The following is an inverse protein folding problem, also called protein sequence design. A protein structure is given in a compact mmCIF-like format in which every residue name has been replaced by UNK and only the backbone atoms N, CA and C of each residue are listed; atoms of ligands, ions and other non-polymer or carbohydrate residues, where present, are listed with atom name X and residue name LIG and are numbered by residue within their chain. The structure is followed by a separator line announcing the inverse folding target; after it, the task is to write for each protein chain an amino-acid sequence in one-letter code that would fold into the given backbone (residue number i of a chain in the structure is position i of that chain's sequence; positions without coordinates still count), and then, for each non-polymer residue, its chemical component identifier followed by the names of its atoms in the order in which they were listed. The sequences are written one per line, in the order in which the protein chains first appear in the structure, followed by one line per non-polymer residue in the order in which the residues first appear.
data_IF_830753539699
#
_entry.id   IF_830753539699
#
_cell.length_a   1.000
_cell.length_b   1.000
_cell.length_c   1.000
_cell.angle_alpha   90.00
_cell.angle_beta   90.00
_cell.angle_gamma   90.00
#
_symmetry.space_group_name_H-M   'P 1'
#
loop_
_entity.id
_entity.type
_entity.pdbx_description
1 polymer ?
#
# COMPACT_ATOMS: atom_id res chain seq x y z
N UNK A 1 12.89 -20.86 -8.09
CA UNK A 1 13.43 -21.92 -7.47
C UNK A 1 14.27 -21.62 -6.80
N UNK A 2 14.73 -21.75 -5.78
CA UNK A 2 15.71 -21.56 -4.85
C UNK A 2 16.81 -22.65 -4.86
N UNK A 3 17.61 -21.81 -4.67
CA UNK A 3 19.24 -22.70 -4.70
C UNK A 3 19.40 -23.72 -3.43
N UNK A 4 18.85 -24.53 -3.36
CA UNK A 4 18.79 -25.28 -2.33
C UNK A 4 20.40 -26.06 -2.49
N UNK A 5 21.31 -25.98 -1.36
CA UNK A 5 22.28 -26.75 -1.13
C UNK A 5 23.26 -26.20 -1.90
N UNK A 6 23.41 -25.04 -2.53
CA UNK A 6 24.94 -24.58 -3.33
C UNK A 6 24.77 -25.12 -4.72
N UNK A 7 23.63 -25.64 -5.41
CA UNK A 7 23.65 -25.93 -6.60
C UNK A 7 22.43 -25.60 -7.58
N UNK A 8 22.55 -25.34 -8.82
CA UNK A 8 21.93 -24.50 -10.13
C UNK A 8 20.34 -25.87 -10.23
N UNK A 9 19.69 -25.62 -10.67
CA UNK A 9 18.56 -26.43 -10.89
C UNK A 9 18.05 -25.42 -12.36
N UNK A 10 18.20 -26.42 -13.02
CA UNK A 10 17.77 -26.00 -14.70
C UNK A 10 16.65 -26.87 -15.04
N UNK A 11 15.82 -26.48 -16.41
CA UNK A 11 14.41 -27.37 -16.67
C UNK A 11 14.74 -27.60 -18.48
N UNK A 12 15.37 -28.97 -18.28
CA UNK A 12 15.07 -29.19 -20.37
C UNK A 12 14.22 -29.99 -20.75
N UNK A 13 13.75 -29.57 -21.93
CA UNK A 13 12.62 -30.34 -22.52
C UNK A 13 12.99 -32.03 -22.75
N UNK A 14 12.14 -32.86 -22.27
CA UNK A 14 10.94 -33.07 -22.37
C UNK A 14 11.12 -33.46 -20.39
N UNK A 15 10.73 -32.59 -19.69
CA UNK A 15 10.61 -32.88 -18.12
C UNK A 15 12.15 -33.24 -17.29
N UNK A 16 13.08 -33.08 -17.68
CA UNK A 16 14.29 -33.33 -17.33
C UNK A 16 14.57 -32.11 -16.08
N UNK A 17 14.59 -32.54 -14.54
CA UNK A 17 15.66 -31.91 -13.62
C UNK A 17 17.22 -32.28 -14.00
N UNK A 18 18.20 -31.02 -14.21
CA UNK A 18 19.58 -31.36 -14.12
C UNK A 18 19.88 -30.39 -13.03
N UNK A 19 20.68 -31.36 -12.08
CA UNK A 19 21.52 -30.22 -10.80
C UNK A 19 23.25 -30.19 -11.60
N UNK A 20 23.37 -29.14 -11.65
CA UNK A 20 24.46 -28.52 -12.06
C UNK A 20 25.03 -27.99 -10.62
N UNK A 21 26.26 -27.77 -10.06
CA UNK A 21 27.85 -27.49 -9.55
C UNK A 21 27.52 -25.74 -9.98
N UNK A 22 26.93 -25.32 -8.99
CA UNK A 22 27.02 -23.68 -9.29
C UNK A 22 28.51 -23.41 -9.42
N UNK A 23 29.01 -22.68 -10.66
CA UNK A 23 30.38 -22.06 -10.92
C UNK A 23 30.63 -20.92 -9.45
N UNK A 24 31.29 -20.91 -8.98
CA UNK A 24 31.40 -20.13 -7.98
C UNK A 24 31.98 -19.24 -9.08
N UNK A 25 31.55 -18.10 -9.47
CA UNK A 25 32.19 -16.69 -9.55
C UNK A 25 33.10 -16.50 -8.85
N UNK A 26 34.56 -16.49 -8.99
CA UNK A 26 35.25 -15.87 -8.03
C UNK A 26 35.01 -13.73 -7.84
N UNK A 27 34.34 -13.55 -7.16
CA UNK A 27 33.38 -12.25 -6.54
C UNK A 27 35.05 -11.83 -6.44
N UNK A 28 35.77 -11.38 -7.51
CA UNK A 28 36.54 -10.27 -7.60
C UNK A 28 36.25 -9.02 -6.67
N UNK A 29 36.57 -8.87 -5.45
CA UNK A 29 36.38 -7.44 -4.93
C UNK A 29 36.45 -6.54 -5.78
N UNK A 30 35.41 -5.90 -6.65
CA UNK A 30 35.54 -4.65 -6.83
C UNK A 30 36.01 -3.64 -6.00
N UNK A 31 37.11 -3.46 -5.70
CA UNK A 31 37.37 -2.42 -5.06
C UNK A 31 36.81 -0.90 -5.53
N UNK A 32 35.18 -0.96 -5.39
CA UNK A 32 34.94 0.51 -6.36
C UNK A 32 35.43 1.27 -5.37
N UNK A 33 36.00 2.47 -5.31
CA UNK A 33 36.38 3.49 -4.99
C UNK A 33 35.08 4.26 -4.14
N UNK A 34 35.05 4.47 -3.31
CA UNK A 34 33.85 4.88 -2.44
C UNK A 34 33.60 6.49 -3.33
N UNK A 35 32.14 6.14 -3.66
CA UNK A 35 32.16 7.06 -4.83
C UNK A 35 32.10 8.49 -4.28
N UNK A 36 32.15 9.51 -4.86
CA UNK A 36 32.32 11.05 -3.81
C UNK A 36 30.91 11.64 -3.70
N UNK A 37 29.82 10.90 -4.51
CA UNK A 37 28.54 11.28 -4.57
C UNK A 37 27.74 10.61 -3.39
N UNK A 38 26.85 11.12 -3.37
CA UNK A 38 26.12 10.49 -2.44
C UNK A 38 24.53 9.44 -3.60
N UNK A 39 24.26 9.94 -4.10
CA UNK A 39 23.36 9.28 -4.83
C UNK A 39 24.10 8.86 -6.39
N UNK A 40 24.16 7.85 -6.50
CA UNK A 40 25.20 7.04 -7.21
C UNK A 40 24.51 6.31 -8.77
N UNK A 41 23.01 6.57 -8.76
CA UNK A 41 22.36 5.96 -9.93
C UNK A 41 21.01 6.13 -9.67
N UNK A 42 20.40 5.12 -10.67
CA UNK A 42 19.15 5.27 -10.83
C UNK A 42 18.70 3.20 -11.82
N UNK A 43 17.78 3.07 -10.96
CA UNK A 43 17.28 1.84 -12.02
C UNK A 43 16.01 2.11 -12.08
N UNK A 44 15.11 1.37 -13.28
CA UNK A 44 13.81 1.52 -13.90
C UNK A 44 13.14 0.37 -13.83
N UNK A 45 12.19 0.12 -13.39
CA UNK A 45 11.78 -1.36 -13.94
C UNK A 45 10.08 -0.97 -14.28
N UNK A 46 10.01 -1.01 -15.54
CA UNK A 46 8.65 -0.37 -16.24
C UNK A 46 7.60 -1.90 -15.81
N UNK A 47 6.30 -1.30 -15.17
CA UNK A 47 5.20 -2.34 -15.45
C UNK A 47 4.14 -1.92 -16.26
N UNK A 48 2.66 -2.40 -16.25
CA UNK A 48 1.80 -2.22 -17.14
C UNK A 48 0.98 -0.76 -16.45
N UNK A 49 0.93 -0.78 -15.12
CA UNK A 49 0.28 0.28 -15.09
C UNK A 49 0.89 0.82 -13.86
N UNK A 50 2.72 1.29 -14.24
CA UNK A 50 3.38 2.14 -14.08
C UNK A 50 4.95 2.16 -14.41
N UNK A 51 5.92 2.92 -13.86
CA UNK A 51 7.06 2.88 -13.25
C UNK A 51 7.89 2.91 -12.16
N UNK A 52 8.62 1.95 -11.65
CA UNK A 52 9.11 1.59 -10.29
C UNK A 52 10.38 2.05 -10.53
N UNK A 53 11.43 3.36 -9.81
CA UNK A 53 12.17 3.90 -9.80
C UNK A 53 12.78 3.86 -8.62
N UNK A 54 14.23 3.23 -8.71
CA UNK A 54 15.01 3.48 -7.57
C UNK A 54 16.41 4.44 -7.68
N UNK A 55 16.43 5.38 -6.70
CA UNK A 55 17.26 5.62 -6.62
C UNK A 55 18.22 5.14 -5.63
N UNK A 56 19.90 4.77 -6.26
CA UNK A 56 20.62 4.20 -5.58
C UNK A 56 21.51 5.06 -4.52
N UNK A 57 21.41 5.17 -3.53
CA UNK A 57 22.27 5.90 -2.52
C UNK A 57 23.41 5.06 -1.29
N UNK A 58 24.19 5.77 -1.03
CA UNK A 58 25.36 4.98 -0.24
C UNK A 58 25.19 6.02 1.28
N UNK A 59 24.27 6.69 1.46
CA UNK A 59 23.84 7.37 2.89
C UNK A 59 22.44 7.51 2.96
N UNK A 60 21.50 7.16 4.20
CA UNK A 60 20.03 7.21 3.68
C UNK A 60 19.83 9.13 4.10
N UNK A 61 19.02 9.11 2.90
CA UNK A 61 18.07 10.25 3.05
C UNK A 61 16.92 10.42 3.96
N UNK A 62 17.12 11.44 4.94
CA UNK A 62 16.05 11.26 5.53
C UNK A 62 14.60 12.18 5.22
N UNK A 63 15.11 13.19 4.24
CA UNK A 63 13.98 13.87 3.84
C UNK A 63 14.43 14.24 2.46
N UNK A 64 13.64 14.87 1.99
CA UNK A 64 13.51 15.36 0.30
C UNK A 64 11.70 16.25 0.39
N UNK A 65 12.52 17.28 -0.80
CA UNK A 65 10.70 18.25 -1.01
C UNK A 65 10.46 17.93 -2.49
N UNK A 66 9.47 17.44 -2.49
CA UNK A 66 8.95 16.98 -3.66
C UNK A 66 7.85 18.21 -4.12
N UNK A 67 7.64 18.38 -5.07
CA UNK A 67 6.96 19.45 -6.54
C UNK A 67 6.39 18.38 -7.72
N UNK A 68 5.47 18.94 -8.23
CA UNK A 68 4.52 18.20 -9.26
C UNK A 68 4.22 19.57 -10.41
N UNK A 69 4.84 20.23 -11.30
CA UNK A 69 4.49 21.03 -11.80
C UNK A 69 4.86 20.86 -13.88
N UNK A 70 3.77 21.17 -14.27
CA UNK A 70 4.33 20.88 -15.74
C UNK A 70 4.74 19.53 -16.56
N UNK A 71 4.24 18.61 -15.92
CA UNK A 71 4.32 17.00 -16.03
C UNK A 71 5.91 16.43 -15.63
N UNK A 72 6.90 17.56 -14.73
CA UNK A 72 7.58 17.50 -14.00
C UNK A 72 7.56 16.88 -12.76
N UNK A 73 8.03 15.76 -12.54
CA UNK A 73 8.08 15.58 -10.66
C UNK A 73 9.58 16.17 -10.34
N UNK A 74 9.79 16.99 -9.58
CA UNK A 74 10.86 17.29 -9.06
C UNK A 74 11.36 16.98 -7.63
N UNK A 75 12.19 16.24 -7.32
CA UNK A 75 12.77 15.43 -5.97
C UNK A 75 13.97 16.89 -5.82
N UNK A 76 13.76 17.23 -4.40
CA UNK A 76 15.29 17.94 -4.11
C UNK A 76 15.51 17.53 -2.64
N UNK A 77 16.99 17.04 -2.76
CA UNK A 77 17.65 16.36 -2.06
C UNK A 77 18.38 17.23 -0.69
N UNK A 78 18.18 17.89 0.02
CA UNK A 78 18.99 18.96 0.97
C UNK A 78 20.45 18.11 1.71
N UNK A 79 21.94 18.85 0.94
CA UNK A 79 23.40 18.19 1.41
C UNK A 79 23.58 16.95 1.12
N UNK A 80 22.86 16.64 -0.06
CA UNK A 80 22.89 15.60 -1.15
C UNK A 80 23.61 15.99 -2.36
N UNK A 81 24.96 15.33 -3.00
CA UNK A 81 25.40 15.09 -4.38
C UNK A 81 25.13 14.15 -4.67
N UNK A 82 24.92 14.16 -6.46
CA UNK A 82 24.65 13.73 -7.35
C UNK A 82 25.27 13.01 -8.57
N UNK A 83 25.81 11.97 -9.02
CA UNK A 83 26.11 11.72 -10.03
C UNK A 83 25.65 11.53 -10.88
N UNK A 84 25.83 12.91 -11.40
CA UNK A 84 25.00 13.42 -12.69
C UNK A 84 24.79 12.26 -13.87
N UNK A 85 26.26 11.97 -14.05
CA UNK A 85 26.56 11.15 -15.40
C UNK A 85 25.45 10.01 -15.47
N UNK A 86 25.22 9.53 -14.61
CA UNK A 86 25.02 8.23 -13.86
C UNK A 86 23.20 8.05 -13.45
N UNK A 87 22.58 9.38 -13.69
CA UNK A 87 21.41 9.57 -13.53
C UNK A 87 20.48 10.06 -14.71
N UNK A 88 21.05 10.04 -15.78
CA UNK A 88 20.36 10.56 -17.07
C UNK A 88 19.24 9.26 -17.72
N UNK A 89 18.49 9.18 -18.15
CA UNK A 89 17.33 8.61 -18.53
C UNK A 89 16.49 9.10 -20.25
N UNK A 90 16.31 9.01 -21.17
CA UNK A 90 15.23 9.06 -21.73
C UNK A 90 14.79 8.12 -22.25
N UNK A 91 13.27 7.63 -22.35
CA UNK A 91 12.63 6.66 -23.04
C UNK A 91 11.72 7.11 -23.83
N UNK A 92 11.31 6.43 -24.64
CA UNK A 92 10.14 6.60 -25.49
C UNK A 92 8.83 6.14 -25.28
N UNK A 93 9.12 5.10 -24.64
CA UNK A 93 7.92 4.24 -24.33
C UNK A 93 7.36 4.57 -23.28
N UNK A 94 6.87 3.47 -22.10
CA UNK A 94 6.73 4.14 -20.86
C UNK A 94 6.09 5.75 -19.98
N UNK A 95 5.70 5.43 -18.90
CA UNK A 95 4.80 6.79 -18.36
C UNK A 95 6.22 7.51 -18.52
N UNK A 96 7.21 7.19 -17.77
CA UNK A 96 8.82 8.10 -17.66
C UNK A 96 9.41 8.49 -19.18
N UNK A 97 9.47 9.85 -19.34
CA UNK A 97 9.40 10.30 -20.53
C UNK A 97 11.06 10.70 -20.43
N UNK A 98 11.57 11.05 -19.59
CA UNK A 98 13.18 11.37 -19.32
C UNK A 98 12.95 11.51 -17.68
N UNK A 99 14.66 11.63 -17.30
CA UNK A 99 15.13 11.82 -15.79
C UNK A 99 16.25 12.27 -16.24
N UNK A 100 16.78 13.81 -15.46
CA UNK A 100 18.14 14.54 -15.36
C UNK A 100 17.77 15.01 -13.78
N UNK A 101 19.52 14.91 -13.48
CA UNK A 101 20.04 14.95 -12.31
C UNK A 101 20.92 16.43 -12.64
N UNK A 102 20.73 17.15 -11.43
CA UNK A 102 21.51 18.20 -11.42
C UNK A 102 22.28 18.55 -9.74
N UNK A 103 23.07 19.09 -9.42
CA UNK A 103 24.28 19.54 -8.17
C UNK A 103 24.12 21.17 -8.40
N UNK A 104 22.67 21.57 -7.17
CA UNK A 104 22.37 22.59 -7.14
C UNK A 104 22.96 23.32 -6.10
N UNK A 105 24.38 23.89 -5.81
CA UNK A 105 24.76 24.11 -4.35
C UNK A 105 25.28 23.26 -4.14
N UNK A 106 24.90 23.13 -2.54
CA UNK A 106 25.18 21.55 -1.75
C UNK A 106 23.67 20.63 -1.78
N UNK A 107 22.70 20.78 -2.29
CA UNK A 107 21.42 20.01 -2.72
C UNK A 107 21.52 19.24 -4.19
N UNK A 108 21.24 17.93 -4.07
CA UNK A 108 21.02 17.36 -5.40
C UNK A 108 19.25 17.30 -5.72
N UNK A 109 19.13 17.60 -7.05
CA UNK A 109 17.69 17.99 -7.49
C UNK A 109 16.87 16.84 -8.75
N UNK A 110 16.79 16.19 -9.04
CA UNK A 110 16.25 14.79 -9.57
C UNK A 110 15.04 15.44 -10.78
N UNK A 111 14.54 15.51 -11.61
CA UNK A 111 13.91 16.30 -12.67
C UNK A 111 13.24 14.87 -13.58
N UNK A 112 12.03 14.49 -12.93
CA UNK A 112 11.41 13.42 -13.90
C UNK A 112 10.48 13.85 -14.38
N UNK A 113 10.56 13.69 -16.09
CA UNK A 113 9.37 14.27 -16.91
C UNK A 113 8.80 13.20 -17.34
N UNK A 114 6.85 12.76 -17.18
CA UNK A 114 6.04 11.93 -17.32
C UNK A 114 5.24 12.47 -18.48
N UNK A 115 4.68 11.19 -18.81
CA UNK A 115 3.82 11.30 -20.12
C UNK A 115 2.76 11.74 -19.46
N UNK A 116 1.84 11.99 -20.93
CA UNK A 116 -0.21 12.10 -20.50
C UNK A 116 -0.36 11.01 -19.52
N UNK A 117 0.05 10.24 -19.80
CA UNK A 117 -0.40 8.95 -19.00
C UNK A 117 -0.23 8.78 -17.73
N UNK A 118 0.29 9.96 -16.98
CA UNK A 118 0.62 9.90 -15.78
C UNK A 118 -0.53 10.45 -15.31
N UNK A 119 -0.68 9.37 -13.73
CA UNK A 119 -1.95 9.96 -13.05
C UNK A 119 -1.09 10.28 -11.66
N UNK A 120 -0.30 9.33 -10.86
CA UNK A 120 0.07 10.45 -10.04
C UNK A 120 1.71 9.50 -9.43
N UNK A 121 2.24 9.61 -8.18
CA UNK A 121 3.19 9.16 -7.63
C UNK A 121 2.92 8.98 -6.22
N UNK A 122 3.99 8.38 -5.98
CA UNK A 122 4.74 8.14 -4.60
C UNK A 122 6.40 8.11 -4.44
N UNK A 123 6.71 8.34 -2.77
CA UNK A 123 8.51 8.91 -2.91
C UNK A 123 8.46 7.74 -1.79
N UNK A 124 9.45 6.97 -1.50
CA UNK A 124 9.29 6.52 0.06
C UNK A 124 11.28 6.28 0.14
N UNK A 125 11.42 6.53 1.26
CA UNK A 125 12.71 5.33 1.96
C UNK A 125 12.45 4.16 1.76
N UNK A 126 13.15 3.02 1.72
CA UNK A 126 13.35 1.36 1.89
C UNK A 126 13.88 1.34 3.45
N UNK A 127 13.38 0.59 3.96
CA UNK A 127 13.33 0.53 5.22
C UNK A 127 15.19 0.10 5.65
N UNK A 128 15.22 -1.30 5.10
CA UNK A 128 17.03 -2.11 4.89
C UNK A 128 17.76 -1.72 4.10
N UNK A 129 17.74 -0.49 3.44
CA UNK A 129 18.92 0.28 2.15
C UNK A 129 18.84 1.65 2.65
N UNK A 130 19.60 2.61 1.47
CA UNK A 130 19.70 3.78 1.82
C UNK A 130 18.76 4.06 0.59
N UNK A 131 18.66 3.04 -0.45
CA UNK A 131 17.59 3.71 -1.21
C UNK A 131 16.58 4.62 -1.36
N UNK A 132 16.25 5.53 -2.13
CA UNK A 132 14.76 5.44 -2.18
C UNK A 132 13.87 4.92 -3.22
N UNK A 133 12.79 4.87 -3.24
CA UNK A 133 11.74 4.47 -4.39
C UNK A 133 10.93 5.37 -4.49
N UNK A 134 10.55 5.32 -5.72
CA UNK A 134 9.28 6.34 -6.77
C UNK A 134 8.67 5.89 -7.53
N UNK A 135 7.69 5.45 -7.45
CA UNK A 135 6.75 4.64 -7.98
C UNK A 135 5.83 6.10 -8.70
N UNK A 136 5.78 5.61 -9.95
CA UNK A 136 5.08 6.49 -11.34
C UNK A 136 4.24 5.79 -11.69
N UNK A 137 2.58 6.26 -11.59
CA UNK A 137 1.76 5.37 -12.03
C UNK A 137 1.08 5.87 -13.53
N UNK A 138 0.49 4.97 -14.26
CA UNK A 138 -0.31 5.25 -15.55
C UNK A 138 -1.69 5.30 -15.06
N UNK A 139 -2.43 6.32 -16.00
CA UNK A 139 -3.68 6.50 -16.31
C UNK A 139 -4.30 4.86 -16.59
N UNK A 140 -4.97 4.70 -15.57
CA UNK A 140 -5.49 2.98 -16.02
C UNK A 140 -6.40 3.22 -17.81
N UNK A 141 -6.04 2.29 -18.85
CA UNK A 141 -6.68 2.73 -20.04
C UNK A 141 -8.12 3.13 -19.89
N UNK A 142 -8.25 4.26 -20.69
CA UNK A 142 -9.44 4.43 -21.04
C UNK A 142 -10.31 3.59 -22.37
N UNK A 143 -10.27 2.76 -22.35
CA UNK A 143 -10.86 1.73 -23.45
C UNK A 143 -11.57 2.95 -24.04
N UNK A 144 -11.40 3.55 -25.44
CA UNK A 144 -12.33 4.98 -26.06
C UNK A 144 -13.77 4.22 -26.30
N UNK A 145 -14.15 3.06 -26.51
CA UNK A 145 -15.56 2.55 -26.92
C UNK A 145 -16.30 1.95 -26.00
N UNK A 146 -16.15 2.72 -24.60
CA UNK A 146 -16.58 1.48 -22.98
C UNK A 146 -17.57 2.91 -22.36
N UNK A 147 -17.85 4.24 -22.78
CA UNK A 147 -18.23 5.32 -22.05
C UNK A 147 -19.57 4.70 -21.32
N UNK A 148 -20.49 4.33 -21.84
CA UNK A 148 -21.55 3.44 -21.08
C UNK A 148 -21.09 2.47 -19.79
N UNK A 149 -20.17 1.72 -20.15
CA UNK A 149 -19.53 0.63 -19.36
C UNK A 149 -18.76 1.00 -18.21
N UNK A 150 -18.32 2.03 -18.39
CA UNK A 150 -17.28 3.28 -17.53
C UNK A 150 -18.39 4.41 -16.30
N UNK A 151 -19.39 4.22 -17.04
CA UNK A 151 -20.47 5.02 -16.05
C UNK A 151 -20.94 4.28 -15.03
N UNK A 152 -21.76 2.83 -15.21
CA UNK A 152 -21.78 1.57 -14.63
C UNK A 152 -20.69 1.17 -13.55
N UNK A 153 -19.64 1.13 -14.53
CA UNK A 153 -18.28 0.61 -13.49
C UNK A 153 -17.84 1.77 -12.30
N UNK A 154 -18.16 3.30 -12.45
CA UNK A 154 -17.94 4.26 -11.56
C UNK A 154 -18.91 4.82 -10.52
N UNK A 155 -20.36 4.29 -11.23
CA UNK A 155 -21.74 4.75 -10.10
C UNK A 155 -21.87 4.03 -8.95
N UNK A 156 -21.45 4.90 -7.98
CA UNK A 156 -21.23 4.77 -6.41
C UNK A 156 -22.47 3.92 -5.76
N UNK A 157 -22.98 3.02 -5.88
CA UNK A 157 -23.83 2.20 -5.55
C UNK A 157 -24.17 1.17 -4.61
N UNK A 158 -22.71 0.44 -4.75
CA UNK A 158 -22.19 -0.58 -3.30
C UNK A 158 -21.06 -0.17 -2.52
N UNK A 159 -21.70 -0.19 -0.91
CA UNK A 159 -20.62 0.08 -0.28
C UNK A 159 -21.11 -1.46 0.56
N UNK A 160 -19.54 -1.88 0.99
CA UNK A 160 -19.38 -3.17 1.26
C UNK A 160 -19.05 -3.05 3.20
N UNK A 161 -19.77 -3.40 3.74
CA UNK A 161 -18.93 -3.00 5.79
C UNK A 161 -18.95 -4.46 5.94
N UNK A 162 -17.80 -4.44 6.24
CA UNK A 162 -16.60 -5.49 7.09
C UNK A 162 -16.61 -4.78 8.58
N UNK A 163 -17.45 -6.30 9.07
CA UNK A 163 -17.47 -5.86 10.60
C UNK A 163 -16.19 -7.15 10.93
N UNK A 164 -15.21 -6.42 11.58
CA UNK A 164 -13.67 -7.03 11.75
C UNK A 164 -14.23 -8.22 12.90
N UNK A 165 -12.65 -9.70 12.80
CA UNK A 165 -13.19 -10.63 13.47
C UNK A 165 -14.98 -11.26 13.36
N UNK A 166 -14.76 -12.05 14.11
CA UNK A 166 -16.65 -12.76 14.30
C UNK A 166 -15.72 -14.53 14.98
N UNK A 167 -16.98 -15.25 15.42
CA UNK A 167 -16.86 -16.30 15.54
C UNK A 167 -15.25 -16.69 16.19
N UNK A 168 -14.58 -17.81 16.00
CA UNK A 168 -13.97 -17.50 17.26
C UNK A 168 -12.41 -16.74 17.61
N UNK A 169 -12.72 -16.02 16.91
CA UNK A 169 -11.62 -14.78 16.64
C UNK A 169 -12.63 -14.23 17.27
N UNK A 170 -12.19 -13.37 18.75
CA UNK A 170 -12.81 -12.75 19.38
C UNK A 170 -12.24 -11.00 19.03
N UNK A 171 -10.99 -10.71 18.84
CA UNK A 171 -10.54 -9.77 18.85
C UNK A 171 -10.31 -8.91 19.98
N UNK A 172 -9.68 -7.84 20.13
CA UNK A 172 -9.82 -7.46 21.32
C UNK A 172 -11.10 -7.59 22.45
N UNK A 173 -10.27 -8.02 23.78
CA UNK A 173 -11.43 -8.43 25.03
C UNK A 173 -11.03 -6.99 26.28
N UNK A 174 -12.17 -6.37 26.11
CA UNK A 174 -12.69 -4.75 26.83
C UNK A 174 -12.62 -5.64 27.92
N UNK A 175 -13.18 -4.41 28.93
CA UNK A 175 -13.71 -4.19 30.21
C UNK A 175 -14.41 -5.11 30.81
N UNK A 176 -14.88 -5.56 31.67
CA UNK A 176 -15.75 -6.59 31.46
C UNK A 176 -16.29 -7.94 30.71
N UNK A 177 -14.66 -8.32 30.46
CA UNK A 177 -15.39 -9.33 29.42
C UNK A 177 -16.18 -9.10 27.59
N UNK A 178 -16.48 -7.64 27.36
CA UNK A 178 -16.95 -7.33 26.25
C UNK A 178 -16.10 -7.88 24.92
N UNK A 179 -16.28 -8.04 23.68
CA UNK A 179 -15.33 -8.69 22.78
C UNK A 179 -15.61 -7.78 21.64
N UNK A 180 -14.50 -7.70 20.64
CA UNK A 180 -14.49 -6.16 20.03
C UNK A 180 -15.16 -6.72 18.89
N UNK A 181 -15.77 -8.35 18.56
CA UNK A 181 -16.43 -8.71 17.57
C UNK A 181 -17.90 -8.46 17.37
N UNK A 182 -18.23 -7.94 18.61
CA UNK A 182 -19.58 -8.20 19.01
C UNK A 182 -19.99 -6.66 18.85
N UNK A 183 -19.23 -5.65 19.05
CA UNK A 183 -19.25 -4.27 18.95
C UNK A 183 -18.71 -3.89 17.61
N UNK A 184 -18.31 -4.78 17.11
CA UNK A 184 -18.08 -4.55 15.45
C UNK A 184 -18.93 -4.75 14.62
N UNK A 185 -19.58 -5.86 15.09
CA UNK A 185 -21.23 -6.50 14.07
C UNK A 185 -22.16 -5.12 14.66
N UNK A 186 -22.15 -4.90 16.33
CA UNK A 186 -23.59 -4.13 16.38
C UNK A 186 -23.37 -2.54 15.18
N UNK A 187 -21.82 -2.48 15.76
CA UNK A 187 -21.56 -1.02 14.65
C UNK A 187 -21.86 -1.01 13.47
N UNK A 188 -21.33 -1.79 12.60
CA UNK A 188 -21.46 -2.42 10.78
C UNK A 188 -22.55 -2.32 10.42
N UNK A 189 -24.12 -2.99 11.53
CA UNK A 189 -25.64 -3.68 11.33
C UNK A 189 -25.82 -1.92 11.79
N UNK A 190 -25.92 -2.03 12.05
CA UNK A 190 -26.14 0.29 12.55
C UNK A 190 -26.01 0.78 11.23
N UNK A 191 -24.96 1.21 10.71
CA UNK A 191 -24.21 1.74 9.87
C UNK A 191 -24.71 1.39 8.42
N UNK A 192 -24.78 -0.14 8.17
CA UNK A 192 -25.91 -0.26 6.79
C UNK A 192 -27.05 -0.16 7.06
N UNK A 193 -27.91 -0.04 7.45
CA UNK A 193 -28.98 0.14 8.02
C UNK A 193 -29.46 1.69 7.80
N UNK A 194 -28.67 2.79 8.25
CA UNK A 194 -28.55 4.24 8.28
C UNK A 194 -28.31 4.30 6.82
N UNK A 195 -27.00 3.55 6.38
CA UNK A 195 -26.86 4.06 4.85
C UNK A 195 -28.18 3.32 3.76
N UNK A 196 -28.97 2.17 3.71
CA UNK A 196 -30.09 1.98 3.62
C UNK A 196 -31.65 2.59 3.61
N UNK A 197 -31.52 3.51 4.62
CA UNK A 197 -32.13 4.55 4.83
C UNK A 197 -32.05 5.67 4.11
N UNK A 198 -31.14 6.21 4.31
CA UNK A 198 -30.60 7.53 3.47
C UNK A 198 -30.01 7.88 2.22
N UNK A 199 -29.51 6.36 1.34
CA UNK A 199 -29.52 5.94 0.03
C UNK A 199 -30.06 5.33 -0.51
N UNK A 200 -30.85 5.52 -0.76
CA UNK A 200 -32.15 4.73 -1.62
C UNK A 200 -31.39 3.48 -2.79
N UNK A 201 -30.34 4.75 -3.42
CA UNK A 201 -29.86 3.80 -4.69
C UNK A 201 -28.69 3.73 -4.57
N UNK A 202 -28.15 2.74 -3.11
CA UNK A 202 -27.04 2.48 -2.42
C UNK A 202 -26.96 0.72 -1.99
N UNK A 203 -26.63 -0.28 -2.50
CA UNK A 203 -27.15 -1.65 -2.18
C UNK A 203 -25.45 -1.67 -0.77
N UNK A 204 -26.11 -2.09 0.73
CA UNK A 204 -25.28 -2.61 1.45
C UNK A 204 -25.37 -3.84 1.55
N UNK A 205 -23.99 -4.09 1.34
CA UNK A 205 -23.08 -5.81 1.78
C UNK A 205 -22.37 -5.77 2.88
N UNK A 206 -22.97 -7.24 3.11
CA UNK A 206 -21.80 -7.04 4.63
C UNK A 206 -20.74 -8.40 4.54
N UNK A 207 -19.37 -8.22 4.96
CA UNK A 207 -18.91 -9.52 4.71
C UNK A 207 -19.56 -10.52 6.22
N UNK A 208 -20.09 -10.36 7.37
CA UNK A 208 -20.66 -11.19 7.84
C UNK A 208 -22.24 -9.99 8.62
N UNK A 209 -23.28 -10.80 9.04
CA UNK A 209 -24.31 -10.10 9.57
C UNK A 209 -24.54 -11.14 10.98
N UNK A 210 -23.72 -11.92 11.45
CA UNK A 210 -23.80 -12.54 12.49
C UNK A 210 -22.58 -13.38 13.46
N UNK A 211 -22.33 -13.49 14.49
CA UNK A 211 -21.09 -14.05 14.83
C UNK A 211 -20.30 -15.66 14.22
N UNK A 212 -19.89 -15.26 12.96
CA UNK A 212 -18.85 -15.78 12.15
C UNK A 212 -17.61 -15.72 11.76
N UNK A 213 -16.74 -16.70 11.74
CA UNK A 213 -15.27 -16.46 11.30
C UNK A 213 -15.36 -15.98 9.65
N UNK A 214 -14.78 -14.82 9.18
CA UNK A 214 -14.27 -14.97 8.09
C UNK A 214 -13.09 -14.82 8.39
N UNK A 215 -12.24 -15.69 7.05
CA UNK A 215 -10.65 -15.12 6.44
C UNK A 215 -10.70 -13.80 6.29
N UNK A 216 -9.47 -13.18 6.01
CA UNK A 216 -9.09 -11.70 5.71
C UNK A 216 -9.39 -11.51 4.14
N UNK A 217 -8.83 -12.55 3.40
CA UNK A 217 -9.12 -12.76 1.71
C UNK A 217 -10.29 -12.79 1.55
N UNK A 218 -11.25 -13.52 2.32
CA UNK A 218 -12.68 -13.67 1.98
C UNK A 218 -13.11 -12.61 2.03
N UNK A 219 -12.72 -11.39 2.90
CA UNK A 219 -13.84 -10.23 2.80
C UNK A 219 -13.63 -9.29 1.94
N UNK A 220 -11.88 -9.23 1.75
CA UNK A 220 -11.91 -8.57 0.09
C UNK A 220 -12.76 -9.54 -0.99
N UNK A 221 -12.57 -10.28 -0.94
CA UNK A 221 -13.29 -11.05 -2.21
C UNK A 221 -14.70 -11.06 -2.55
N UNK A 222 -15.31 -11.00 -1.24
CA UNK A 222 -16.49 -10.37 -1.11
C UNK A 222 -17.04 -8.98 -1.82
N UNK A 223 -15.83 -8.03 -1.35
CA UNK A 223 -15.98 -6.59 -2.07
C UNK A 223 -16.08 -7.35 -3.40
N UNK A 224 -15.32 -7.68 -4.10
CA UNK A 224 -15.09 -7.86 -5.34
C UNK A 224 -16.18 -8.46 -6.17
N UNK A 225 -16.33 -9.50 -5.55
CA UNK A 225 -17.40 -10.07 -6.04
C UNK A 225 -18.88 -9.32 -5.96
N UNK A 226 -18.90 -8.43 -5.32
CA UNK A 226 -20.12 -7.77 -5.13
C UNK A 226 -19.82 -6.39 -6.15
N UNK A 227 -18.89 -6.27 -6.76
CA UNK A 227 -18.23 -4.71 -7.54
C UNK A 227 -18.69 -3.71 -6.47
N UNK A 228 -18.38 -3.63 -5.27
CA UNK A 228 -17.90 -3.19 -3.93
C UNK A 228 -17.50 -1.87 -4.30
N UNK A 229 -17.55 -0.64 -4.55
CA UNK A 229 -17.27 0.74 -4.58
C UNK A 229 -16.61 1.43 -3.17
N UNK A 230 -17.09 1.06 -2.46
CA UNK A 230 -16.47 1.51 -1.38
C UNK A 230 -16.35 0.46 -0.25
N UNK A 231 -15.18 0.05 0.34
CA UNK A 231 -15.32 -1.15 1.77
C UNK A 231 -14.83 -0.67 2.82
N UNK A 232 -15.41 -0.64 3.62
CA UNK A 232 -15.50 0.44 4.85
C UNK A 232 -15.16 -1.17 6.23
N UNK A 233 -14.14 -1.41 6.66
CA UNK A 233 -13.77 -2.43 7.83
C UNK A 233 -13.89 -1.57 9.28
N UNK A 234 -14.61 -2.22 10.34
CA UNK A 234 -14.88 -1.66 11.23
C UNK A 234 -13.96 -2.71 12.54
N UNK A 235 -13.31 -1.80 13.53
CA UNK A 235 -12.80 -2.90 14.28
C UNK A 235 -12.52 -1.36 15.65
N UNK A 236 -12.10 -2.11 16.97
CA UNK A 236 -11.89 -1.50 18.29
C UNK A 236 -11.02 -1.75 18.68
N UNK A 237 -9.72 -0.74 18.29
CA UNK A 237 -7.98 -1.27 18.76
C UNK A 237 -8.33 -1.16 20.48
N UNK A 238 -7.10 -2.06 20.80
CA UNK A 238 -7.20 -1.92 22.05
C UNK A 238 -5.83 -1.20 22.79
N UNK A 239 -5.58 -1.13 24.18
CA UNK A 239 -4.03 -0.49 24.04
C UNK A 239 -3.48 -1.40 24.98
N UNK A 240 -1.78 -1.89 25.10
CA UNK A 240 -1.75 -3.04 26.07
C UNK A 240 -1.23 -2.50 27.57
N UNK A 241 -1.52 -1.38 28.13
CA UNK A 241 -1.64 -0.49 28.92
C UNK A 241 -3.27 -0.08 29.42
N UNK A 242 -3.17 -1.22 30.66
CA UNK A 242 -4.75 -0.68 31.54
C UNK A 242 -4.62 0.01 32.86
N UNK A 243 -5.05 0.47 33.22
CA UNK A 243 -6.34 1.68 32.40
C UNK A 243 -5.62 2.40 31.59
N UNK A 244 -6.15 3.08 30.34
CA UNK A 244 -5.82 3.69 29.13
C UNK A 244 -7.06 4.77 29.54
N UNK A 245 -6.21 5.78 28.85
CA UNK A 245 -6.68 7.33 28.65
C UNK A 245 -7.14 7.75 26.90
N UNK A 246 -7.00 6.37 26.86
CA UNK A 246 -6.78 6.47 25.22
C UNK A 246 -8.21 6.13 24.90
N UNK A 247 -8.98 7.45 24.02
CA UNK A 247 -10.25 6.88 23.39
C UNK A 247 -10.65 7.68 22.15
N UNK A 248 -11.47 7.64 21.14
CA UNK A 248 -11.74 8.55 20.29
C UNK A 248 -11.85 7.53 18.87
N UNK A 249 -11.59 8.58 17.35
CA UNK A 249 -11.23 7.48 16.58
C UNK A 249 -10.21 7.96 15.59
N UNK A 250 -9.79 6.30 14.66
CA UNK A 250 -8.87 6.54 13.85
C UNK A 250 -9.10 6.15 12.75
N UNK A 251 -8.65 6.83 11.26
CA UNK A 251 -9.13 5.90 10.14
C UNK A 251 -7.71 5.86 9.70
N UNK A 252 -7.84 4.74 8.92
CA UNK A 252 -6.94 3.74 8.76
C UNK A 252 -6.45 4.12 6.84
N UNK A 253 -5.66 3.90 6.02
CA UNK A 253 -5.66 3.96 5.03
C UNK A 253 -4.64 2.59 4.38
N UNK A 254 -4.71 1.74 3.81
CA UNK A 254 -3.72 0.63 3.45
C UNK A 254 -2.40 1.60 2.83
N UNK A 255 -1.77 1.78 3.38
CA UNK A 255 -0.38 2.21 2.78
C UNK A 255 1.05 1.43 3.84
N UNK A 256 1.74 1.27 3.27
CA UNK A 256 3.24 1.38 4.79
C UNK A 256 3.13 1.87 5.89
N UNK A 257 3.03 1.66 7.37
CA UNK A 257 2.91 2.12 8.37
C UNK A 257 4.14 2.42 8.57
N UNK A 258 3.77 4.57 9.44
CA UNK A 258 4.87 5.33 9.51
C UNK A 258 5.12 5.64 10.49
N UNK A 259 4.23 4.81 11.59
CA UNK A 259 4.20 4.91 13.35
C UNK A 259 4.79 3.71 13.65
N UNK A 260 5.75 3.23 14.89
CA UNK A 260 5.03 1.98 15.81
C UNK A 260 4.18 1.82 16.24
N UNK A 261 3.17 2.69 16.79
CA UNK A 261 1.91 2.28 16.91
C UNK A 261 0.85 1.91 15.91
N UNK A 262 1.26 2.46 14.55
CA UNK A 262 0.29 1.92 13.58
C UNK A 262 0.72 0.73 13.01
N UNK A 263 2.05 0.68 12.73
CA UNK A 263 2.67 -0.96 12.19
C UNK A 263 2.27 -2.26 14.10
N UNK A 264 2.21 -1.84 14.98
CA UNK A 264 1.38 -2.82 15.91
C UNK A 264 0.53 -2.89 15.57
N UNK A 265 -0.08 -2.03 15.68
CA UNK A 265 -1.94 -2.31 15.30
C UNK A 265 -2.17 -3.10 14.05
N UNK A 266 -1.94 -3.14 13.11
CA UNK A 266 -1.58 -3.68 12.12
C UNK A 266 -1.27 -5.17 12.10
N UNK A 267 -0.11 -4.95 13.09
CA UNK A 267 0.13 -6.74 13.61
C UNK A 267 -0.86 -7.37 14.04
N UNK A 268 -1.22 -6.89 15.07
CA UNK A 268 -2.37 -7.44 16.26
C UNK A 268 -3.25 -7.74 15.29
N UNK A 269 -4.27 -6.93 14.69
CA UNK A 269 -5.32 -7.36 13.20
C UNK A 269 -4.78 -8.40 11.99
N UNK A 270 -3.49 -8.45 11.59
CA UNK A 270 -3.07 -9.27 10.86
C UNK A 270 -2.74 -10.78 11.38
N UNK A 271 -2.57 -10.84 12.79
CA UNK A 271 -2.45 -12.21 13.61
C UNK A 271 -3.51 -13.21 13.64
N UNK A 272 -4.73 -12.47 13.35
CA UNK A 272 -6.28 -13.76 12.87
C UNK A 272 -5.49 -14.71 11.88
N UNK A 273 -4.89 -14.02 10.87
CA UNK A 273 -4.10 -14.98 9.96
C UNK A 273 -3.78 -16.83 10.31
N UNK A 274 -3.42 -16.91 11.57
CA UNK A 274 -3.11 -18.26 12.47
C UNK A 274 -4.34 -19.19 13.04
N UNK A 275 -5.67 -18.40 12.54
CA UNK A 275 -7.05 -18.43 13.12
C UNK A 275 -7.23 -19.33 11.41
N UNK A 276 -6.87 -18.86 10.36
CA UNK A 276 -7.15 -19.37 9.26
C UNK A 276 -6.75 -20.83 8.83
N UNK A 277 -7.46 -21.57 7.60
CA UNK A 277 -6.98 -23.11 7.15
C UNK A 277 -5.67 -23.33 6.17
N UNK A 278 -5.51 -21.63 5.58
CA UNK A 278 -4.01 -21.40 4.99
C UNK A 278 -3.85 -20.16 5.42
N UNK A 279 -2.62 -20.16 6.91
CA UNK A 279 -1.83 -18.81 6.51
C UNK A 279 -0.98 -18.50 6.13
N UNK A 280 -0.19 -19.41 4.94
CA UNK A 280 0.98 -19.27 4.42
C UNK A 280 0.25 -18.44 3.30
N UNK A 281 -0.99 -18.09 3.14
CA UNK A 281 -1.44 -17.54 1.70
C UNK A 281 -0.96 -16.19 1.40
N UNK A 282 -0.84 -15.61 2.77
CA UNK A 282 -0.39 -14.00 3.02
C UNK A 282 1.23 -13.72 2.89
N UNK A 283 1.73 -13.22 1.44
CA UNK A 283 3.12 -12.31 1.63
C UNK A 283 3.33 -11.53 2.57
N UNK A 284 4.51 -11.91 3.27
CA UNK A 284 4.76 -10.62 4.17
C UNK A 284 4.89 -9.65 3.28
N UNK A 285 4.00 -8.36 4.51
CA UNK A 285 3.98 -6.89 3.80
C UNK A 285 5.41 -6.12 4.03
N UNK A 286 6.28 -6.71 3.08
CA UNK A 286 7.76 -5.52 3.12
C UNK A 286 7.27 -4.31 2.07
N UNK A 287 8.29 -3.82 2.51
CA UNK A 287 8.07 -2.34 1.71
C UNK A 287 8.19 -2.37 0.45
N UNK A 288 8.92 -3.40 -0.25
CA UNK A 288 9.02 -3.96 -1.22
C UNK A 288 7.62 -4.64 -2.52
N UNK A 289 6.77 -5.45 -1.51
CA UNK A 289 5.67 -6.13 -1.81
C UNK A 289 4.75 -5.07 -1.38
N UNK A 290 4.66 -3.82 -0.55
CA UNK A 290 3.88 -3.09 -0.43
C UNK A 290 3.17 -2.10 -2.13
N UNK A 291 4.97 -1.88 -2.34
CA UNK A 291 4.79 -1.33 -3.62
C UNK A 291 4.20 -1.76 -4.37
N UNK A 292 4.10 -2.97 -4.48
CA UNK A 292 3.24 -4.01 -5.87
C UNK A 292 1.47 -3.77 -5.47
N UNK A 293 1.38 -4.13 -3.76
CA UNK A 293 -0.06 -3.53 -3.52
C UNK A 293 -0.28 -2.27 -4.11
N UNK A 294 0.57 -0.96 -4.15
CA UNK A 294 0.08 -0.10 -3.74
C UNK A 294 -0.18 0.58 -5.30
N UNK A 295 0.71 0.40 -6.35
CA UNK A 295 0.50 -0.04 -7.79
C UNK A 295 -0.76 -0.38 -7.92
N UNK A 296 -1.42 -1.69 -7.36
CA UNK A 296 -2.56 -2.48 -8.42
C UNK A 296 -3.90 -1.36 -7.25
N UNK A 297 -3.75 -0.85 -6.73
CA UNK A 297 -4.71 0.12 -5.89
C UNK A 297 -4.36 1.75 -6.41
N UNK A 298 -3.51 2.24 -6.92
CA UNK A 298 -3.07 3.82 -6.91
C UNK A 298 -4.49 4.33 -7.57
N UNK A 299 -5.32 4.31 -8.19
CA UNK A 299 -6.36 4.72 -9.02
C UNK A 299 -7.44 5.17 -7.26
N UNK A 300 -7.59 3.98 -6.66
CA UNK A 300 -8.31 4.20 -5.73
C UNK A 300 -8.10 4.47 -4.43
N UNK A 301 -6.50 4.24 -3.92
CA UNK A 301 -5.99 5.42 -2.90
C UNK A 301 -6.61 6.96 -3.00
N UNK A 302 -6.54 7.79 -3.44
CA UNK A 302 -7.04 9.03 -4.04
C UNK A 302 -8.18 9.03 -3.44
N UNK A 303 -9.17 8.27 -3.66
CA UNK A 303 -10.85 7.75 -3.09
C UNK A 303 -10.30 7.99 -1.86
N UNK A 304 -9.86 6.85 -1.70
CA UNK A 304 -10.04 6.49 0.05
C UNK A 304 -9.29 7.85 0.98
N UNK A 305 -8.43 8.12 0.31
CA UNK A 305 -7.74 9.65 0.87
C UNK A 305 -9.05 10.50 1.48
N UNK A 306 -9.35 10.98 0.20
CA UNK A 306 -10.65 11.93 0.19
C UNK A 306 -11.87 11.58 1.10
N UNK A 307 -12.36 10.45 0.91
CA UNK A 307 -12.73 9.62 1.84
C UNK A 307 -12.68 10.09 3.47
N UNK A 308 -11.56 9.46 3.64
CA UNK A 308 -10.85 9.43 4.95
C UNK A 308 -11.29 10.81 5.69
N UNK A 309 -10.68 11.70 5.04
CA UNK A 309 -10.67 13.34 5.35
C UNK A 309 -11.94 13.75 5.66
N UNK A 310 -12.96 13.45 4.61
CA UNK A 310 -14.31 14.10 4.57
C UNK A 310 -15.02 13.18 6.21
N UNK A 311 -14.77 12.19 6.40
CA UNK A 311 -15.31 11.27 7.07
C UNK A 311 -14.47 11.56 8.92
N UNK A 312 -13.26 11.94 8.60
CA UNK A 312 -12.43 13.03 9.65
C UNK A 312 -13.49 14.34 9.92
N UNK A 313 -13.42 14.97 9.12
CA UNK A 313 -14.12 16.49 9.14
C UNK A 313 -15.42 16.34 9.73
N UNK A 314 -16.52 14.63 9.73
CA UNK A 314 -17.39 14.81 9.79
C UNK A 314 -17.08 14.15 11.51
N UNK A 315 -16.48 13.74 11.77
CA UNK A 315 -16.55 12.76 13.19
C UNK A 315 -16.52 13.83 13.97
N UNK A 316 -15.20 15.28 13.81
CA UNK A 316 -14.58 16.04 15.00
C UNK A 316 -15.37 16.93 14.89
N UNK A 317 -16.51 17.10 14.82
CA UNK A 317 -17.96 17.85 14.53
C UNK A 317 -18.87 17.54 15.80
N UNK A 318 -18.77 16.11 16.29
CA UNK A 318 -19.21 15.12 17.11
C UNK A 318 -18.21 15.73 18.51
N UNK A 319 -18.93 16.46 19.33
CA UNK A 319 -17.90 16.87 20.81
C UNK A 319 -17.59 15.90 21.66
N UNK A 320 -18.33 14.59 21.64
CA UNK A 320 -17.95 13.31 22.45
C UNK A 320 -16.83 12.16 21.27
N UNK A 321 -16.72 12.74 20.74
CA UNK A 321 -15.55 11.98 19.89
C UNK A 321 -14.29 12.41 19.63
N UNK A 322 -12.97 11.97 20.11
CA UNK A 322 -11.60 12.49 20.26
C UNK A 322 -10.77 12.40 18.88
N UNK A 323 -10.67 13.11 18.03
CA UNK A 323 -10.07 12.31 17.00
C UNK A 323 -8.92 12.09 17.35
N UNK A 324 -8.30 11.24 16.17
CA UNK A 324 -6.46 10.53 16.55
C UNK A 324 -5.95 10.47 14.99
N UNK A 325 -6.63 10.91 14.38
CA UNK A 325 -6.48 11.20 12.83
C UNK A 325 -6.69 10.17 11.98
N UNK A 326 -5.76 10.66 10.87
CA UNK A 326 -6.32 9.80 9.74
C UNK A 326 -4.57 8.91 9.44
N UNK A 327 -4.13 7.78 9.48
CA UNK A 327 -2.96 6.86 9.76
C UNK A 327 -2.94 6.06 8.54
N UNK A 328 -1.37 5.70 8.79
CA UNK A 328 -1.56 4.23 7.58
C UNK A 328 -0.70 3.04 8.42
N UNK A 329 -1.48 2.30 7.73
CA UNK A 329 -1.10 0.64 8.09
C UNK A 329 -0.97 -0.27 6.95
N UNK A 330 -0.68 -1.03 6.86
CA UNK A 330 -0.38 -2.62 6.22
C UNK A 330 -1.87 -3.92 6.85
N UNK A 331 -2.76 -3.73 6.41
CA UNK A 331 -3.72 -4.27 6.73
C UNK A 331 -3.89 -5.53 5.63
N UNK A 332 -4.15 -6.44 6.01
CA UNK A 332 -4.41 -7.64 5.08
C UNK A 332 -5.57 -7.75 4.36
N UNK A 333 -6.64 -7.32 5.72
CA UNK A 333 -8.10 -7.11 4.82
C UNK A 333 -8.34 -6.39 3.92
N UNK A 334 -7.32 -5.00 3.75
CA UNK A 334 -7.53 -3.75 2.66
C UNK A 334 -6.73 -4.59 1.64
N UNK A 335 -5.68 -5.49 1.13
CA UNK A 335 -4.99 -5.78 0.49
C UNK A 335 -6.13 -6.48 -0.83
N UNK A 336 -7.04 -6.76 -0.56
CA UNK A 336 -7.65 -7.58 -1.41
C UNK A 336 -8.94 -6.88 -1.67
N UNK A 337 -9.17 -5.82 -1.17
CA UNK A 337 -10.02 -4.94 -1.75
C UNK A 337 -10.06 -3.88 -2.85
N UNK A 338 -10.26 -4.42 -4.02
CA UNK A 338 -9.61 -3.21 -5.33
C UNK A 338 -10.98 -3.22 -6.41
#
# INVERSE_FOLDING_TARGET
LETAYGKELSFEPPNKIVIGKIKEDILIPTTETPSAFNITGIALDEKANGTLITVKSNKRIPSYLSAFKNNVLTLTFRKVSVDVDKLNYSGTDGVVKKIEAKNIGADAVIYITVGKEYSTNEVMNIEKSNDIQITIHNKLFKDSNSSNKLKEKWEFDVIVIDAGHGGKDAGAIGVNGVKEKDINLAIALKLGKLIQENMKDVKVVYTRKTDVFIDLYKRGKIANENNGKLFISIHCNSTPKKPSVANGFEVYLLRPGRTKEAISIAEFENSVIQFEENPNRYEKLTDENFILVSMAHSTYMKYSERFAEDLHKEFVKHPSLSSRGVKQAGFYVLVGAS
#
